data_IF_177415145270
#
_entry.id   IF_177415145270
#
_cell.length_a   1.000
_cell.length_b   1.000
_cell.length_c   1.000
_cell.angle_alpha   90.00
_cell.angle_beta   90.00
_cell.angle_gamma   90.00
#
_symmetry.space_group_name_H-M   'P 1'
#
loop_
_entity.id
_entity.type
_entity.pdbx_description
1 polymer ?
#
# COMPACT_ATOMS: atom_id res chain seq x y z
N UNK A 1 -4.19 9.38 16.82
CA UNK A 1 -4.87 8.87 15.88
C UNK A 1 -5.30 10.00 15.16
N UNK A 2 -5.73 9.76 13.75
CA UNK A 2 -6.44 11.19 13.09
C UNK A 2 -7.74 11.26 13.45
N UNK A 3 -8.39 12.46 13.63
CA UNK A 3 -9.87 12.49 14.05
C UNK A 3 -11.22 11.57 13.25
N UNK A 4 -10.98 11.60 11.23
CA UNK A 4 -12.08 11.01 11.00
C UNK A 4 -11.45 9.38 10.29
N UNK A 5 -11.10 8.62 11.41
CA UNK A 5 -10.78 7.46 11.55
C UNK A 5 -11.45 7.08 12.32
N UNK A 6 -12.17 5.83 12.23
CA UNK A 6 -12.77 4.79 12.97
C UNK A 6 -12.72 3.20 13.26
N UNK A 7 -11.40 3.34 15.00
CA UNK A 7 -10.79 2.41 15.45
C UNK A 7 -11.41 1.47 16.19
N UNK A 8 -11.55 -0.20 15.73
CA UNK A 8 -12.10 -1.25 16.77
C UNK A 8 -11.36 -2.38 16.80
N UNK A 9 -11.62 -2.69 18.02
CA UNK A 9 -10.75 -4.29 18.63
C UNK A 9 -11.61 -5.62 17.56
N UNK A 10 -10.68 -6.24 16.81
CA UNK A 10 -11.37 -6.87 15.98
C UNK A 10 -10.17 -8.57 16.19
N UNK A 11 -10.51 -9.23 17.18
CA UNK A 11 -9.78 -10.58 17.66
C UNK A 11 -8.85 -9.57 18.21
N UNK A 12 -7.41 -10.04 18.45
CA UNK A 12 -6.11 -9.37 18.48
C UNK A 12 -5.50 -8.25 18.27
N UNK A 13 -6.77 -7.56 16.98
CA UNK A 13 -5.93 -6.09 15.94
C UNK A 13 -6.58 -5.03 16.40
N UNK A 14 -6.52 -3.99 16.15
CA UNK A 14 -6.96 -2.94 16.08
C UNK A 14 -7.13 -2.12 14.63
N UNK A 15 -8.38 -2.69 14.36
CA UNK A 15 -8.55 -2.25 12.58
C UNK A 15 -8.91 -0.97 12.42
N UNK A 16 -8.77 -0.11 11.89
CA UNK A 16 -9.21 1.40 11.92
C UNK A 16 -9.26 1.50 10.42
N UNK A 17 -10.61 1.94 10.06
CA UNK A 17 -11.25 2.65 8.60
C UNK A 17 -11.25 3.54 8.68
N UNK A 18 -11.00 4.62 7.28
CA UNK A 18 -11.47 5.98 7.27
C UNK A 18 -13.01 6.31 7.14
N UNK A 19 -13.60 7.35 7.78
CA UNK A 19 -14.90 7.84 7.64
C UNK A 19 -15.34 8.39 6.60
N UNK A 20 -14.03 8.62 6.19
CA UNK A 20 -14.63 9.87 4.46
C UNK A 20 -15.56 8.41 3.74
N UNK A 21 -15.54 7.38 3.33
CA UNK A 21 -16.43 6.72 2.88
C UNK A 21 -16.37 4.92 3.11
N UNK A 22 -17.09 4.65 3.75
CA UNK A 22 -17.63 3.84 4.93
C UNK A 22 -17.84 2.54 3.56
N UNK A 23 -18.74 2.99 2.35
CA UNK A 23 -19.13 1.38 1.94
C UNK A 23 -18.03 1.01 0.85
N UNK A 24 -17.08 1.76 0.44
CA UNK A 24 -16.19 1.79 -0.81
C UNK A 24 -14.58 1.23 -0.07
N UNK A 25 -14.40 1.21 1.62
CA UNK A 25 -13.29 0.48 2.55
C UNK A 25 -11.96 1.01 1.28
N UNK A 26 -11.63 2.46 0.94
CA UNK A 26 -10.77 2.89 -0.03
C UNK A 26 -9.06 2.73 1.35
N UNK A 27 -9.50 2.95 1.99
CA UNK A 27 -8.16 2.65 3.21
C UNK A 27 -8.51 1.84 4.62
N UNK A 28 -7.54 1.32 5.39
CA UNK A 28 -7.67 0.50 6.46
C UNK A 28 -5.99 0.95 7.01
N UNK A 29 -6.22 1.00 8.13
CA UNK A 29 -4.80 0.70 9.40
C UNK A 29 -4.94 -0.21 10.20
N UNK A 30 -3.87 -1.11 10.04
CA UNK A 30 -3.95 -2.36 11.24
C UNK A 30 -2.98 -2.52 11.84
N UNK A 31 -3.64 -2.34 13.22
CA UNK A 31 -2.33 -2.30 14.21
C UNK A 31 -2.41 -3.91 15.19
N UNK A 32 -1.20 -4.59 14.82
CA UNK A 32 -1.24 -6.32 15.82
C UNK A 32 -0.05 -5.76 16.68
N UNK A 33 -0.03 -6.48 17.66
CA UNK A 33 1.31 -6.32 18.88
C UNK A 33 1.23 -8.15 19.39
N UNK A 34 2.31 -8.88 19.46
CA UNK A 34 2.47 -10.21 20.01
C UNK A 34 3.18 -9.99 20.51
N UNK A 35 3.61 -11.10 21.45
CA UNK A 35 5.09 -11.82 22.32
C UNK A 35 5.89 -11.79 20.99
N UNK A 36 7.30 -11.86 21.39
CA UNK A 36 8.41 -11.81 20.20
C UNK A 36 8.86 -13.33 20.12
N UNK A 37 8.59 -13.91 18.99
CA UNK A 37 9.30 -15.25 18.50
C UNK A 37 10.64 -15.22 18.55
N UNK A 38 11.57 -16.26 18.27
CA UNK A 38 12.93 -15.81 17.47
C UNK A 38 13.19 -15.77 16.53
N UNK A 39 12.04 -15.52 15.43
CA UNK A 39 12.04 -14.68 14.18
C UNK A 39 12.06 -13.14 14.04
N UNK A 40 11.44 -12.48 15.42
CA UNK A 40 10.79 -11.08 15.46
C UNK A 40 12.30 -10.27 15.62
N UNK A 41 12.80 -10.28 14.70
CA UNK A 41 13.83 -9.07 14.50
C UNK A 41 14.00 -8.21 13.76
N UNK A 42 14.93 -6.72 14.07
CA UNK A 42 14.34 -5.44 12.90
C UNK A 42 14.97 -6.26 11.34
N UNK A 43 16.60 -7.00 11.56
CA UNK A 43 16.95 -7.54 10.80
C UNK A 43 16.37 -8.53 9.51
N UNK A 44 15.32 -9.41 10.40
CA UNK A 44 14.10 -10.11 10.31
C UNK A 44 13.13 -9.76 9.05
N UNK A 45 12.58 -8.93 9.69
CA UNK A 45 11.66 -7.89 9.35
C UNK A 45 12.06 -7.14 8.12
N UNK A 46 13.41 -6.74 7.81
CA UNK A 46 13.81 -6.07 6.95
C UNK A 46 14.22 -6.70 5.85
N UNK A 47 14.82 -7.95 6.06
CA UNK A 47 14.72 -8.96 4.75
C UNK A 47 13.48 -9.30 4.40
N UNK A 48 12.42 -9.45 5.39
CA UNK A 48 11.07 -9.79 4.79
C UNK A 48 10.52 -9.05 3.84
N UNK A 49 10.55 -7.56 4.30
CA UNK A 49 9.97 -6.55 3.71
C UNK A 49 10.87 -6.73 2.02
N UNK A 50 12.14 -6.98 2.24
CA UNK A 50 12.79 -6.49 0.78
C UNK A 50 12.57 -7.71 -0.19
N UNK A 51 11.36 -8.83 0.24
CA UNK A 51 11.35 -9.90 -0.83
C UNK A 51 9.68 -8.90 -1.40
N UNK A 52 9.68 -9.14 -2.44
CA UNK A 52 8.05 -9.41 -2.97
C UNK A 52 7.37 -9.91 -2.76
N UNK A 53 6.62 -10.49 -2.30
CA UNK A 53 5.34 -11.18 -1.77
C UNK A 53 4.62 -11.90 -2.90
N UNK A 54 3.97 -13.07 -3.56
CA UNK A 54 2.76 -13.44 -4.14
C UNK A 54 1.70 -13.66 -3.84
N UNK A 55 0.66 -12.85 -4.12
CA UNK A 55 -0.77 -13.26 -3.84
C UNK A 55 -1.97 -13.71 -5.21
N UNK A 56 -2.39 -14.13 -4.97
CA UNK A 56 -3.71 -14.15 -6.06
C UNK A 56 -4.42 -12.99 -6.29
N UNK A 57 -4.75 -12.85 -7.75
CA UNK A 57 -5.73 -11.58 -8.16
C UNK A 57 -6.84 -12.12 -8.16
N UNK A 58 -7.55 -11.65 -8.27
CA UNK A 58 -9.05 -11.26 -8.52
C UNK A 58 -9.52 -13.01 -9.54
N UNK A 59 -9.16 -13.37 -10.29
CA UNK A 59 -8.98 -14.34 -11.37
C UNK A 59 -8.16 -16.17 -10.72
N UNK A 60 -7.77 -15.28 -9.70
CA UNK A 60 -6.65 -16.59 -8.72
C UNK A 60 -5.38 -16.59 -9.49
N UNK A 61 -4.89 -15.89 -10.26
CA UNK A 61 -3.77 -16.02 -11.13
C UNK A 61 -2.54 -15.76 -9.95
N UNK A 62 -1.29 -15.85 -9.47
CA UNK A 62 -0.38 -15.35 -8.89
C UNK A 62 0.62 -14.25 -9.30
N UNK A 63 0.07 -13.16 -8.81
CA UNK A 63 1.05 -11.43 -8.90
C UNK A 63 1.81 -11.23 -7.89
N UNK A 64 2.80 -11.06 -8.43
CA UNK A 64 4.06 -10.79 -7.19
C UNK A 64 3.75 -8.93 -6.82
N UNK A 65 4.07 -8.78 -6.04
CA UNK A 65 3.81 -7.52 -5.16
C UNK A 65 5.26 -6.51 -5.98
N UNK A 66 4.83 -5.39 -6.04
CA UNK A 66 5.87 -4.28 -6.76
C UNK A 66 6.48 -3.98 -5.22
N UNK A 67 7.50 -4.16 -5.08
CA UNK A 67 8.34 -3.50 -4.02
C UNK A 67 9.02 -1.80 -4.19
N UNK A 68 8.52 -1.37 -3.40
CA UNK A 68 8.25 0.78 -3.92
C UNK A 68 9.83 0.91 -3.16
N UNK A 69 10.02 0.42 -1.66
CA UNK A 69 10.77 0.73 -1.00
C UNK A 69 11.09 0.17 0.37
N UNK A 70 12.19 0.11 1.27
CA UNK A 70 11.99 -0.55 2.18
C UNK A 70 13.45 0.09 3.01
N UNK A 71 13.14 0.60 4.25
CA UNK A 71 14.30 0.91 5.23
C UNK A 71 14.44 0.78 6.30
N UNK A 72 15.10 1.40 6.92
CA UNK A 72 15.29 1.59 8.76
C UNK A 72 14.75 3.32 8.80
N UNK A 73 14.12 3.84 9.45
CA UNK A 73 14.32 4.99 10.46
C UNK A 73 13.95 5.33 12.07
N UNK A 74 14.42 6.40 12.75
CA UNK A 74 13.62 6.10 14.01
C UNK A 74 12.60 7.22 13.69
N UNK A 75 11.84 6.77 14.94
CA UNK A 75 10.27 7.26 14.91
C UNK A 75 9.91 7.34 16.75
N UNK A 76 9.76 8.79 16.82
CA UNK A 76 9.78 8.98 18.73
C UNK A 76 10.95 7.85 19.44
N UNK A 77 11.84 8.26 19.05
CA UNK A 77 13.50 7.85 19.49
C UNK A 77 13.20 6.29 19.28
N UNK A 78 12.70 5.52 18.79
CA UNK A 78 12.25 3.94 19.17
C UNK A 78 12.94 3.84 16.97
N UNK A 79 13.32 2.60 16.85
CA UNK A 79 14.01 2.36 15.70
C UNK A 79 12.67 1.63 15.01
N UNK A 80 12.36 1.69 13.98
CA UNK A 80 11.09 0.83 12.70
C UNK A 80 11.66 0.46 10.96
N UNK A 81 11.50 -0.60 11.38
CA UNK A 81 11.71 -0.91 9.54
C UNK A 81 10.62 -0.21 9.01
N UNK A 82 10.48 0.88 8.10
CA UNK A 82 9.47 1.04 7.25
C UNK A 82 9.41 0.62 5.64
N UNK A 83 8.70 -0.10 5.38
CA UNK A 83 8.67 -0.96 4.30
C UNK A 83 7.43 -0.77 2.89
N UNK A 84 7.17 -0.18 1.73
CA UNK A 84 5.65 0.25 1.08
C UNK A 84 6.17 -0.98 -0.15
N UNK A 85 4.92 -1.54 -0.11
CA UNK A 85 4.84 -2.62 -1.38
C UNK A 85 3.29 -1.98 -2.00
N UNK A 86 3.00 -2.22 -3.33
CA UNK A 86 2.25 -2.57 -4.24
C UNK A 86 1.55 -3.29 -4.20
N UNK A 87 0.49 -3.86 -4.11
CA UNK A 87 -0.30 -5.09 -4.43
C UNK A 87 0.26 -6.59 -3.51
N UNK A 88 0.65 -6.12 -2.39
CA UNK A 88 1.17 -6.85 -1.41
C UNK A 88 0.38 -8.06 -0.51
N UNK A 89 -0.71 -7.55 -0.12
CA UNK A 89 -1.80 -8.22 0.57
C UNK A 89 -3.62 -8.01 -0.21
N UNK A 90 -3.58 -6.56 -0.59
CA UNK A 90 -4.84 -6.85 -1.65
C UNK A 90 -4.16 -6.12 -3.24
N UNK A 91 -4.72 -6.54 -4.49
CA UNK A 91 -4.27 -6.15 -5.25
C UNK A 91 -4.77 -4.85 -5.93
N UNK A 92 -3.87 -4.00 -6.43
CA UNK A 92 -4.19 -2.23 -6.34
C UNK A 92 -3.94 -1.57 -5.71
N UNK A 93 -3.43 -2.10 -4.30
CA UNK A 93 -3.03 -1.22 -3.05
C UNK A 93 -2.18 -1.31 -2.77
N UNK A 94 -1.89 -0.05 -2.29
CA UNK A 94 -0.25 0.45 -1.95
C UNK A 94 -0.60 0.10 -0.42
N UNK A 95 0.41 -0.59 0.42
CA UNK A 95 1.07 -1.10 1.57
C UNK A 95 2.08 -0.70 1.94
N UNK A 96 1.88 0.27 3.41
CA UNK A 96 2.79 0.97 4.23
C UNK A 96 3.06 -0.17 5.33
N UNK A 97 4.41 -1.25 5.66
CA UNK A 97 4.60 -1.77 6.82
C UNK A 97 5.50 -0.89 8.09
N UNK A 98 5.33 -0.94 9.05
CA UNK A 98 5.96 -0.20 9.91
C UNK A 98 6.17 -1.46 11.32
N UNK A 99 7.29 -1.93 11.23
CA UNK A 99 7.32 -3.19 12.18
C UNK A 99 8.89 -2.83 13.29
N UNK A 100 8.63 -2.90 14.72
CA UNK A 100 9.17 -3.25 15.58
C UNK A 100 8.93 -3.99 16.28
N UNK A 101 10.27 -4.05 17.09
CA UNK A 101 10.48 -5.08 18.94
C UNK A 101 11.11 -3.84 19.94
N UNK A 102 10.02 -4.35 20.94
CA UNK A 102 10.69 -3.73 21.78
C UNK A 102 10.71 -4.48 22.99
N UNK A 103 11.61 -4.72 23.87
CA UNK A 103 11.51 -6.02 25.07
C UNK A 103 11.04 -6.89 24.75
N UNK A 104 9.81 -7.44 24.95
CA UNK A 104 9.22 -8.89 24.90
C UNK A 104 8.08 -8.65 23.75
N UNK A 105 8.17 -7.45 23.44
CA UNK A 105 6.65 -7.49 22.56
C UNK A 105 7.28 -6.80 21.09
N UNK A 106 6.45 -7.70 19.88
CA UNK A 106 6.94 -6.75 18.28
C UNK A 106 5.43 -6.63 17.98
N UNK A 107 5.80 -5.65 17.06
CA UNK A 107 4.71 -4.92 16.84
C UNK A 107 4.69 -4.46 15.09
N UNK A 108 3.61 -4.47 14.77
CA UNK A 108 3.20 -4.52 13.06
C UNK A 108 1.91 -3.51 13.06
N UNK A 109 2.47 -2.53 12.48
CA UNK A 109 1.57 -1.49 11.56
C UNK A 109 1.43 -1.58 10.15
N UNK A 110 0.33 -1.48 9.32
CA UNK A 110 0.20 -1.70 8.22
C UNK A 110 -0.99 -0.34 7.65
N UNK A 111 -0.26 0.34 6.69
CA UNK A 111 -1.15 1.46 6.45
C UNK A 111 -1.48 1.18 4.91
N UNK A 112 -2.86 0.53 4.27
CA UNK A 112 -3.39 0.35 3.09
C UNK A 112 -4.64 1.26 2.25
N UNK A 113 -4.16 1.71 1.28
CA UNK A 113 -5.32 2.31 0.60
C UNK A 113 -5.14 1.97 -1.02
N UNK A 114 -5.99 1.67 -1.89
CA UNK A 114 -6.39 2.12 -3.09
C UNK A 114 -5.24 2.92 -3.59
N UNK A 115 -4.86 2.25 -4.99
CA UNK A 115 -3.97 3.09 -5.67
C UNK A 115 -4.53 4.31 -6.32
N UNK A 116 -5.59 4.60 -6.52
CA UNK A 116 -6.72 5.37 -7.04
C UNK A 116 -6.69 6.88 -5.68
N UNK A 117 -6.55 6.04 -4.74
CA UNK A 117 -6.95 7.51 -3.49
C UNK A 117 -5.89 7.34 -2.28
N UNK A 118 -4.53 6.50 -2.93
CA UNK A 118 -3.87 6.81 -1.42
C UNK A 118 -3.54 8.20 -0.98
N UNK A 119 -3.26 9.34 -2.68
CA UNK A 119 -2.87 10.53 -1.84
C UNK A 119 -3.80 11.18 -1.22
N UNK A 120 -5.41 11.17 -1.12
CA UNK A 120 -6.66 11.14 -0.13
C UNK A 120 -6.18 10.77 1.28
N UNK A 121 -5.37 9.69 1.47
CA UNK A 121 -5.11 9.18 2.76
C UNK A 121 -4.00 9.07 3.29
N UNK A 122 -2.70 9.47 2.58
CA UNK A 122 -1.56 9.61 2.41
C UNK A 122 -0.88 10.61 3.60
N UNK A 123 -2.07 11.51 3.52
CA UNK A 123 -1.23 12.99 4.30
C UNK A 123 -1.89 12.57 6.10
N UNK A 124 -2.15 11.69 6.47
CA UNK A 124 -3.19 10.85 7.30
C UNK A 124 -2.26 9.72 7.93
N UNK A 125 -2.14 9.28 6.77
CA UNK A 125 -0.84 8.11 6.99
C UNK A 125 0.35 8.61 7.93
N UNK A 126 0.63 9.60 7.30
CA UNK A 126 2.10 10.06 7.77
C UNK A 126 1.71 11.10 9.10
N UNK A 127 0.65 11.49 9.44
CA UNK A 127 0.23 12.01 10.54
C UNK A 127 0.27 11.13 11.74
N UNK A 128 -0.18 9.51 11.39
CA UNK A 128 -0.69 8.71 13.04
C UNK A 128 0.57 7.93 12.56
N UNK A 129 1.80 7.83 11.93
CA UNK A 129 3.10 7.25 11.53
C UNK A 129 3.75 8.48 12.50
N UNK A 130 3.76 9.26 12.47
CA UNK A 130 4.61 10.40 13.26
C UNK A 130 4.29 10.24 14.85
N UNK A 131 2.86 9.94 15.08
CA UNK A 131 2.44 9.43 16.20
C UNK A 131 2.58 9.10 17.32
N UNK A 132 3.25 7.58 16.53
CA UNK A 132 3.47 6.32 16.82
C UNK A 132 4.65 6.40 18.03
N UNK A 133 3.97 5.71 19.26
CA UNK A 133 4.67 5.82 20.32
C UNK A 133 4.47 4.28 20.74
N UNK A 134 5.72 3.54 21.01
CA UNK A 134 5.48 1.94 22.09
C UNK A 134 6.15 2.52 23.36
N UNK A 135 5.02 1.72 23.70
CA UNK A 135 4.73 1.58 25.27
C UNK A 135 5.03 0.67 26.04
N UNK A 136 6.10 -0.17 26.44
CA UNK A 136 5.89 -1.59 27.29
C UNK A 136 5.76 -0.95 28.83
N UNK A 137 4.69 -1.11 29.49
CA UNK A 137 5.08 -1.38 30.86
C UNK A 137 5.35 -2.63 31.53
N UNK A 138 6.50 -2.86 32.26
CA UNK A 138 6.34 -4.13 33.21
C UNK A 138 5.00 -4.56 33.81
N UNK A 139 3.85 -3.65 34.05
CA UNK A 139 2.49 -4.24 34.80
C UNK A 139 1.70 -5.13 33.41
N UNK A 140 2.18 -4.73 32.22
CA UNK A 140 1.18 -4.87 31.08
C UNK A 140 1.79 -6.57 30.67
N UNK A 141 2.83 -6.56 31.08
CA UNK A 141 3.67 -8.02 30.66
C UNK A 141 3.76 -9.27 31.77
N UNK A 142 3.16 -8.62 33.06
CA UNK A 142 3.31 -9.62 34.90
C UNK A 142 1.71 -10.07 34.99
N UNK A 143 0.74 -9.80 34.46
CA UNK A 143 -0.35 -9.93 34.91
C UNK A 143 -1.34 -10.79 33.73
N UNK A 144 -0.56 -11.99 33.06
CA UNK A 144 -1.05 -12.54 32.40
C UNK A 144 -0.90 -14.28 32.72
N UNK A 145 -1.80 -15.07 34.28
CA UNK A 145 -0.95 -16.35 34.37
C UNK A 145 -1.33 -17.57 33.22
N UNK A 146 -0.42 -17.89 32.90
CA UNK A 146 0.48 -18.97 32.25
C UNK A 146 -0.84 -19.84 31.22
N UNK A 147 -1.68 -19.73 30.28
CA UNK A 147 -2.27 -20.33 29.38
C UNK A 147 -0.99 -20.74 28.03
N UNK A 148 -1.50 -21.77 28.22
CA UNK A 148 -0.31 -23.16 27.26
C UNK A 148 0.17 -22.17 26.20
N UNK A 149 1.63 -22.71 25.55
CA UNK A 149 1.98 -21.79 24.33
C UNK A 149 1.30 -22.67 23.21
N UNK A 150 0.54 -21.43 22.59
CA UNK A 150 -0.11 -21.70 21.23
C UNK A 150 1.13 -21.64 20.50
N UNK A 151 0.89 -22.84 19.69
CA UNK A 151 2.06 -23.24 18.59
C UNK A 151 3.04 -22.21 18.38
N UNK A 152 3.96 -22.81 17.46
CA UNK A 152 5.17 -22.45 16.73
C UNK A 152 4.64 -21.69 15.42
N UNK A 153 3.32 -21.52 14.83
CA UNK A 153 2.83 -21.67 13.28
C UNK A 153 2.69 -20.06 12.96
N UNK A 154 2.57 -18.91 13.98
CA UNK A 154 2.21 -17.69 13.82
C UNK A 154 3.25 -16.94 13.38
N UNK A 155 3.72 -17.28 11.63
CA UNK A 155 4.46 -16.29 10.81
C UNK A 155 4.45 -15.03 11.17
N UNK A 156 5.50 -14.10 11.39
CA UNK A 156 5.22 -12.75 10.92
C UNK A 156 5.28 -12.33 9.62
N UNK A 157 4.44 -11.64 9.17
CA UNK A 157 3.92 -11.48 7.78
C UNK A 157 3.32 -12.75 6.79
N UNK A 158 2.52 -13.59 7.68
CA UNK A 158 0.82 -13.95 6.99
C UNK A 158 0.37 -12.80 6.52
N UNK A 159 -0.08 -13.11 5.45
CA UNK A 159 -0.92 -12.09 4.72
C UNK A 159 -1.95 -11.78 6.18
N UNK A 160 -2.46 -10.17 6.01
CA UNK A 160 -3.36 -10.21 7.21
C UNK A 160 -5.06 -10.37 6.55
N UNK A 161 -5.11 -10.74 5.47
CA UNK A 161 -6.50 -11.52 4.79
C UNK A 161 -7.45 -11.87 5.64
N UNK A 162 -6.84 -12.50 7.42
CA UNK A 162 -8.07 -13.25 8.02
C UNK A 162 -8.80 -11.86 9.15
N UNK A 163 -7.84 -10.76 8.68
CA UNK A 163 -8.50 -9.63 9.47
C UNK A 163 -9.04 -8.51 8.53
N UNK A 164 -8.32 -8.86 7.51
CA UNK A 164 -8.96 -7.92 6.32
C UNK A 164 -10.36 -8.53 6.15
N UNK A 165 -11.39 -7.32 6.71
CA UNK A 165 -13.24 -7.54 5.84
C UNK A 165 -13.39 -8.01 4.59
N UNK A 166 -13.63 -9.34 4.15
CA UNK A 166 -14.17 -9.98 2.77
C UNK A 166 -14.43 -9.10 1.86
N UNK A 167 -14.86 -7.94 2.15
CA UNK A 167 -15.80 -7.00 1.11
C UNK A 167 -14.75 -5.74 0.28
N UNK A 168 -13.90 -5.41 0.92
CA UNK A 168 -12.57 -4.78 0.68
C UNK A 168 -12.00 -4.73 -1.22
N UNK A 169 -12.17 -6.08 -1.43
CA UNK A 169 -12.34 -6.38 -3.51
C UNK A 169 -13.56 -6.09 -4.28
N UNK A 170 -15.26 -6.02 -3.41
CA UNK A 170 -16.42 -6.59 -4.05
C UNK A 170 -16.95 -5.51 -4.28
N UNK A 171 -16.93 -4.17 -3.98
CA UNK A 171 -17.43 -2.95 -4.20
C UNK A 171 -16.83 -1.83 -4.73
N UNK A 172 -15.45 -2.18 -5.86
CA UNK A 172 -14.43 -0.96 -6.19
C UNK A 172 -15.30 -1.32 -8.18
N UNK A 173 -15.37 -0.13 -8.54
CA UNK A 173 -15.88 -0.31 -9.68
C UNK A 173 -14.97 -0.79 -10.64
N UNK A 174 -14.87 -2.04 -11.78
CA UNK A 174 -14.13 -2.86 -12.37
C UNK A 174 -13.05 -1.56 -12.86
N UNK A 175 -12.14 -1.27 -12.53
CA UNK A 175 -10.66 -1.10 -13.49
C UNK A 175 -10.91 -1.46 -14.80
N UNK A 176 -10.93 0.11 -15.23
CA UNK A 176 -10.47 -0.08 -16.90
C UNK A 176 -9.48 0.31 -17.00
N UNK A 177 -9.35 -1.67 -17.46
CA UNK A 177 -8.27 -2.04 -18.29
C UNK A 177 -8.41 -0.80 -19.49
N UNK A 178 -6.81 -0.01 -18.96
CA UNK A 178 -6.71 1.05 -20.41
C UNK A 178 -6.17 -0.05 -21.16
N UNK A 179 -6.85 -0.83 -22.18
CA UNK A 179 -6.50 -0.32 -23.80
C UNK A 179 -6.86 0.24 -24.01
N UNK A 180 -6.63 1.60 -24.56
CA UNK A 180 -7.09 2.58 -25.35
C UNK A 180 -6.15 1.86 -26.52
N UNK A 181 -7.48 1.81 -26.72
CA UNK A 181 -7.90 1.56 -28.43
C UNK A 181 -7.85 3.04 -28.95
N UNK A 182 -6.64 3.96 -29.30
CA UNK A 182 -6.32 4.74 -29.77
C UNK A 182 -7.20 5.09 -30.74
N UNK A 183 -8.17 5.95 -30.62
CA UNK A 183 -9.41 6.07 -31.53
C UNK A 183 -8.90 6.86 -32.80
N UNK A 184 -9.70 6.19 -34.06
CA UNK A 184 -8.92 6.49 -35.21
C UNK A 184 -9.07 7.64 -35.66
N UNK A 185 -8.99 8.78 -34.63
CA UNK A 185 -9.68 10.07 -35.12
C UNK A 185 -8.97 10.69 -34.54
N UNK A 186 -7.60 10.46 -33.59
CA UNK A 186 -6.53 10.89 -33.03
C UNK A 186 -4.95 10.74 -33.79
N UNK A 187 -5.03 9.92 -34.84
CA UNK A 187 -4.03 9.82 -36.01
C UNK A 187 -4.46 10.43 -37.08
N UNK A 188 -5.97 10.36 -37.55
CA UNK A 188 -6.53 10.78 -38.58
C UNK A 188 -6.03 12.91 -38.61
N UNK A 189 -6.27 13.21 -37.47
CA UNK A 189 -5.70 14.95 -37.10
C UNK A 189 -4.34 15.18 -37.24
N UNK A 190 -3.40 13.83 -36.35
CA UNK A 190 -1.80 13.53 -36.78
C UNK A 190 -1.37 13.89 -38.01
N UNK A 191 -1.66 12.66 -39.35
CA UNK A 191 -2.00 12.92 -40.62
C UNK A 191 -2.45 14.16 -41.40
N UNK A 192 -3.20 14.75 -41.00
CA UNK A 192 -3.82 15.88 -41.65
C UNK A 192 -2.89 17.33 -41.34
N UNK A 193 -2.32 17.50 -40.36
CA UNK A 193 -1.87 18.40 -39.63
C UNK A 193 -0.01 18.30 -40.37
N UNK A 194 0.46 16.77 -40.52
CA UNK A 194 1.73 16.85 -41.07
C UNK A 194 1.37 17.22 -42.47
N UNK A 195 0.47 16.46 -43.41
CA UNK A 195 -0.27 16.34 -44.67
C UNK A 195 -0.41 18.80 -45.48
N UNK A 196 -1.14 19.30 -44.72
CA UNK A 196 -0.84 20.02 -44.57
C UNK A 196 0.40 21.45 -44.18
N UNK A 197 1.30 20.98 -43.29
CA UNK A 197 2.38 21.14 -42.92
C UNK A 197 3.52 21.43 -44.10
N UNK A 198 3.27 19.88 -44.73
CA UNK A 198 4.25 19.57 -45.66
C UNK A 198 4.11 19.96 -47.10
N UNK A 199 2.39 20.26 -47.15
CA UNK A 199 1.69 21.61 -48.58
C UNK A 199 2.09 23.04 -48.23
N UNK A 200 1.95 23.18 -47.21
CA UNK A 200 2.57 24.44 -47.12
C UNK A 200 3.93 24.98 -47.40
N UNK A 201 4.97 24.12 -46.65
CA UNK A 201 6.49 24.27 -47.03
C UNK A 201 6.40 24.29 -48.51
N UNK A 202 6.03 23.36 -48.98
CA UNK A 202 6.32 22.86 -50.57
C UNK A 202 5.73 24.45 -51.22
N UNK A 203 4.65 24.82 -51.10
CA UNK A 203 4.50 25.81 -51.56
C UNK A 203 5.08 27.19 -51.43
N UNK A 204 5.69 27.44 -50.29
CA UNK A 204 6.89 28.78 -49.58
C UNK A 204 8.01 27.88 -50.67
N UNK A 205 8.78 26.76 -50.91
CA UNK A 205 9.60 26.79 -51.93
C UNK A 205 9.38 27.10 -53.41
N UNK A 206 8.09 27.02 -54.00
CA UNK A 206 7.64 27.58 -55.45
C UNK A 206 7.75 28.78 -55.65
N UNK A 207 7.34 29.75 -54.45
CA UNK A 207 7.12 31.18 -54.52
C UNK A 207 8.29 31.49 -54.65
N UNK A 208 9.60 30.71 -53.92
CA UNK A 208 10.50 31.73 -54.05
C UNK A 208 11.64 31.20 -54.90
N UNK A 209 11.03 30.43 -55.96
CA UNK A 209 11.85 29.80 -57.55
C UNK A 209 11.23 30.79 -58.65
N UNK A 210 9.56 31.47 -58.59
CA UNK A 210 9.18 32.10 -59.83
C UNK A 210 9.46 33.56 -59.59
N UNK A 211 10.06 34.31 -59.11
CA UNK A 211 10.76 34.99 -58.95
C UNK A 211 12.20 35.98 -59.40
N UNK A 212 12.29 35.39 -60.48
CA UNK A 212 13.01 36.28 -61.53
C UNK A 212 12.59 37.21 -62.45
#
# INVERSE_FOLDING_TARGET
MPPNWDCRLEGTEWVCVSKFNEKSREAIIILTAKEVGPADTLQAYLAHLKTPRTIPDAVGKPVPSKLIGVKTRTINNHMWVDGMHMGSEVTSYYTRYLATVKQNIAILVTFSAHKAHYTKYSADFLKAIQSLRVVATKTMLANKPLTTPRGTGETFGAPIGQVLPTNMGEELPPESSGSGKMGSTAIGLIVLLLAGGYWFLFMRKKKKKGGL
#
